data_IF_440864633251
#
_entry.id   IF_440864633251
#
_cell.length_a   1.000
_cell.length_b   1.000
_cell.length_c   1.000
_cell.angle_alpha   90.00
_cell.angle_beta   90.00
_cell.angle_gamma   90.00
#
_symmetry.space_group_name_H-M   'P 1'
#
loop_
_entity.id
_entity.type
_entity.pdbx_description
1 polymer ?
#
# COMPACT_ATOMS: atom_id res chain seq x y z
N UNK A 1 37.04 -16.01 -27.16
CA UNK A 1 35.30 -15.83 -27.21
C UNK A 1 35.18 -15.49 -26.08
N UNK A 2 35.05 -14.83 -25.56
CA UNK A 2 34.52 -14.18 -23.94
C UNK A 2 33.06 -13.90 -23.89
N UNK A 3 32.39 -14.90 -23.47
CA UNK A 3 31.19 -14.87 -23.12
C UNK A 3 30.64 -13.73 -21.75
N UNK A 4 29.96 -12.68 -22.20
CA UNK A 4 29.49 -11.47 -21.56
C UNK A 4 28.08 -11.89 -21.17
N UNK A 5 28.17 -12.94 -20.45
CA UNK A 5 26.88 -12.89 -19.22
C UNK A 5 26.60 -11.59 -18.78
N UNK A 6 25.67 -10.72 -19.10
CA UNK A 6 25.19 -9.41 -18.24
C UNK A 6 24.81 -10.10 -17.18
N UNK A 7 24.90 -9.51 -15.88
CA UNK A 7 24.24 -9.88 -15.08
C UNK A 7 22.70 -9.31 -14.74
N UNK A 8 21.97 -10.54 -14.71
CA UNK A 8 20.91 -10.31 -14.62
C UNK A 8 20.52 -9.29 -13.51
N UNK A 9 19.40 -8.34 -13.25
CA UNK A 9 18.73 -7.14 -12.47
C UNK A 9 18.75 -7.99 -10.90
N UNK A 10 19.26 -8.48 -10.41
CA UNK A 10 19.42 -8.81 -9.25
C UNK A 10 18.09 -8.25 -8.07
N UNK A 11 17.89 -7.49 -8.39
CA UNK A 11 17.17 -6.57 -7.39
C UNK A 11 15.50 -6.73 -7.54
N UNK A 12 14.61 -6.81 -6.65
CA UNK A 12 13.09 -6.41 -6.89
C UNK A 12 12.79 -5.62 -5.89
N UNK A 13 11.85 -4.84 -6.62
CA UNK A 13 10.98 -3.88 -6.33
C UNK A 13 10.28 -4.18 -4.95
N UNK A 14 9.83 -4.29 -3.26
CA UNK A 14 9.46 -5.01 -2.62
C UNK A 14 8.70 -4.03 -1.65
N UNK A 15 7.52 -5.04 -0.95
CA UNK A 15 7.25 -4.04 -0.09
C UNK A 15 5.84 -4.68 1.03
N UNK A 16 5.84 -4.51 2.17
CA UNK A 16 4.53 -5.73 3.03
C UNK A 16 2.88 -4.77 2.64
N UNK A 17 2.11 -5.56 2.69
CA UNK A 17 0.77 -4.80 2.47
C UNK A 17 -0.40 -6.02 3.03
N UNK A 18 -1.24 -5.39 3.90
CA UNK A 18 -2.61 -5.96 3.39
C UNK A 18 -3.44 -5.76 2.16
N UNK A 19 -3.88 -7.53 1.86
CA UNK A 19 -4.70 -7.31 1.04
C UNK A 19 -6.34 -6.84 1.43
N UNK A 20 -6.51 -5.62 0.31
CA UNK A 20 -8.57 -5.80 0.73
C UNK A 20 -9.34 -7.08 0.39
N UNK A 21 -10.61 -7.25 0.98
CA UNK A 21 -11.57 -7.91 0.49
C UNK A 21 -12.10 -7.52 -0.92
N UNK A 22 -12.38 -8.24 -1.61
CA UNK A 22 -12.87 -8.16 -3.12
C UNK A 22 -13.91 -7.12 -3.03
N UNK A 23 -14.71 -7.29 -2.24
CA UNK A 23 -15.68 -6.14 -2.02
C UNK A 23 -15.58 -5.02 -1.46
N UNK A 24 -14.70 -4.81 -0.79
CA UNK A 24 -14.01 -3.05 -0.48
C UNK A 24 -13.05 -2.48 -1.73
N UNK A 25 -12.87 -3.69 -2.33
CA UNK A 25 -12.07 -3.23 -3.43
C UNK A 25 -13.26 -2.87 -4.87
N UNK A 26 -14.18 -3.45 -4.59
CA UNK A 26 -15.19 -2.96 -5.50
C UNK A 26 -15.67 -1.70 -5.29
N UNK A 27 -16.29 -1.41 -3.90
CA UNK A 27 -16.26 0.03 -3.27
C UNK A 27 -15.64 1.38 -3.96
N UNK A 28 -14.20 0.77 -3.62
CA UNK A 28 -13.11 1.62 -3.98
C UNK A 28 -12.95 1.96 -5.55
N UNK A 29 -13.33 0.92 -6.34
CA UNK A 29 -13.55 1.55 -7.78
C UNK A 29 -14.50 2.28 -8.11
N UNK A 30 -15.94 1.70 -7.46
CA UNK A 30 -16.96 2.27 -7.27
C UNK A 30 -16.73 4.52 -7.26
N UNK A 31 -16.03 4.51 -6.29
CA UNK A 31 -15.76 6.31 -5.51
C UNK A 31 -14.57 6.30 -6.89
N UNK A 32 -13.58 5.40 -7.20
CA UNK A 32 -12.70 6.41 -8.41
C UNK A 32 -13.80 6.60 -9.80
N UNK A 33 -14.52 5.43 -9.85
CA UNK A 33 -15.38 6.25 -11.62
C UNK A 33 -16.65 7.53 -11.03
N UNK A 34 -17.13 7.66 -9.89
CA UNK A 34 -17.61 8.77 -9.54
C UNK A 34 -16.92 9.89 -9.49
N UNK A 35 -15.32 10.06 -9.00
CA UNK A 35 -14.75 10.99 -9.38
C UNK A 35 -14.30 10.79 -10.78
N UNK A 36 -14.29 10.13 -11.24
CA UNK A 36 -13.59 10.65 -12.81
C UNK A 36 -14.84 11.27 -13.89
N UNK A 37 -16.10 10.86 -13.31
CA UNK A 37 -17.36 11.42 -13.89
C UNK A 37 -17.57 12.92 -13.40
N UNK A 38 -16.60 13.43 -11.89
CA UNK A 38 -17.11 14.86 -11.96
C UNK A 38 -15.84 15.26 -12.47
N UNK A 39 -14.62 15.10 -12.61
CA UNK A 39 -13.43 15.66 -13.43
C UNK A 39 -13.24 14.64 -14.40
N UNK A 40 -13.42 14.82 -15.48
CA UNK A 40 -13.46 13.75 -16.61
C UNK A 40 -11.76 13.81 -17.29
N UNK A 41 -11.57 15.41 -17.59
CA UNK A 41 -10.41 15.65 -18.06
C UNK A 41 -9.19 15.62 -16.85
N UNK A 42 -9.33 15.82 -15.87
CA UNK A 42 -7.79 15.46 -15.17
C UNK A 42 -7.47 14.18 -15.18
N UNK A 43 -5.82 14.24 -15.74
CA UNK A 43 -4.91 13.15 -15.84
C UNK A 43 -4.58 12.67 -14.42
N UNK A 44 -4.70 11.41 -13.77
CA UNK A 44 -4.09 10.77 -12.94
C UNK A 44 -3.89 9.46 -13.41
N UNK A 45 -3.55 8.69 -12.59
CA UNK A 45 -2.55 7.30 -12.41
C UNK A 45 -3.62 6.60 -11.30
N UNK A 46 -5.00 5.87 -11.61
CA UNK A 46 -5.77 5.75 -11.15
C UNK A 46 -5.22 4.34 -10.81
N UNK A 47 -5.28 3.94 -9.42
CA UNK A 47 -5.23 2.58 -8.69
C UNK A 47 -6.28 1.63 -9.47
N UNK A 48 -5.66 0.29 -10.03
CA UNK A 48 -6.33 -0.33 -10.38
C UNK A 48 -7.11 -1.42 -9.35
N UNK A 49 -7.56 -2.47 -9.77
CA UNK A 49 -8.08 -3.93 -8.60
C UNK A 49 -7.27 -4.21 -8.21
N UNK A 50 -6.15 -5.09 -9.15
CA UNK A 50 -4.92 -5.74 -8.40
C UNK A 50 -3.95 -4.82 -7.72
N UNK A 51 -4.05 -3.53 -7.88
CA UNK A 51 -3.49 -2.63 -7.24
C UNK A 51 -3.92 -1.82 -5.59
N UNK A 52 -5.08 -2.39 -5.27
CA UNK A 52 -5.77 -1.70 -4.28
C UNK A 52 -5.08 -2.70 -3.12
N UNK A 53 -4.42 -1.76 -1.79
CA UNK A 53 -3.65 -3.02 -1.30
C UNK A 53 -3.38 -1.65 -0.19
N UNK A 54 -3.58 -1.89 1.62
CA UNK A 54 -2.72 -1.12 2.14
C UNK A 54 -0.97 -1.75 2.76
N UNK A 55 -0.64 -0.59 1.73
CA UNK A 55 0.59 -0.48 2.53
C UNK A 55 1.10 -0.13 4.17
N UNK A 56 2.09 -1.65 4.63
CA UNK A 56 2.20 -1.05 5.54
C UNK A 56 3.74 -0.77 5.73
N UNK A 57 4.93 -1.12 4.38
CA UNK A 57 6.41 -1.03 4.93
C UNK A 57 6.78 -1.24 3.44
N UNK A 58 7.36 -0.13 2.73
CA UNK A 58 7.79 0.06 1.41
C UNK A 58 9.49 -0.02 1.26
N UNK A 59 10.07 -1.23 0.57
CA UNK A 59 11.34 -1.17 0.86
C UNK A 59 12.01 -0.95 -0.23
N UNK A 60 11.29 -0.31 -1.40
CA UNK A 60 12.36 -0.16 -2.71
C UNK A 60 12.88 -1.20 -3.42
N UNK A 61 13.94 -1.17 -4.44
CA UNK A 61 14.56 -2.41 -4.56
C UNK A 61 15.39 -2.67 -3.88
N UNK A 62 15.57 -4.14 -4.03
CA UNK A 62 16.27 -4.52 -2.47
C UNK A 62 17.04 -5.97 -3.64
N UNK A 63 18.23 -6.56 -2.88
CA UNK A 63 18.57 -7.88 -3.90
C UNK A 63 17.37 -8.95 -3.08
N UNK A 64 17.94 -9.54 -4.56
CA UNK A 64 16.76 -11.00 -4.50
C UNK A 64 16.91 -12.00 -3.24
N UNK A 65 17.92 -11.89 -3.16
CA UNK A 65 18.50 -12.76 -1.80
C UNK A 65 17.82 -12.70 -0.43
N UNK A 66 17.79 -10.61 -0.42
CA UNK A 66 17.08 -10.29 0.80
C UNK A 66 15.71 -10.71 1.36
N UNK A 67 15.00 -10.89 0.39
CA UNK A 67 13.52 -11.32 0.34
C UNK A 67 13.31 -12.22 1.21
N UNK A 68 14.21 -13.33 1.24
CA UNK A 68 13.62 -14.36 2.22
C UNK A 68 13.79 -14.21 3.82
N UNK A 69 14.60 -12.77 3.49
CA UNK A 69 15.23 -12.08 5.04
C UNK A 69 14.11 -11.38 5.53
N UNK A 70 13.68 -10.70 4.62
CA UNK A 70 12.39 -9.73 4.89
C UNK A 70 11.24 -10.39 5.13
N UNK A 71 11.13 -11.59 4.35
CA UNK A 71 9.74 -12.64 4.96
C UNK A 71 9.93 -13.18 6.01
N UNK A 72 10.93 -13.57 6.81
CA UNK A 72 11.34 -14.12 8.02
C UNK A 72 10.96 -13.05 8.81
N UNK A 73 11.48 -11.57 9.00
CA UNK A 73 10.68 -10.68 9.98
C UNK A 73 9.28 -9.85 9.56
N UNK A 74 8.84 -10.16 8.55
CA UNK A 74 7.16 -9.93 8.32
C UNK A 74 6.60 -11.77 9.25
N UNK A 75 7.26 -12.60 9.31
CA UNK A 75 6.43 -13.83 10.30
C UNK A 75 6.97 -13.54 11.77
N UNK A 76 8.26 -12.76 11.91
CA UNK A 76 8.33 -12.58 13.20
C UNK A 76 7.57 -11.45 13.57
N UNK A 77 6.83 -10.25 12.71
CA UNK A 77 6.28 -9.09 13.34
C UNK A 77 4.95 -9.67 13.35
N UNK A 78 4.10 -10.83 12.58
CA UNK A 78 2.98 -11.25 12.90
C UNK A 78 2.83 -12.46 14.16
N UNK A 79 3.91 -12.94 14.45
CA UNK A 79 3.85 -13.75 15.27
C UNK A 79 2.63 -13.32 16.57
N UNK A 80 1.65 -14.00 17.43
CA UNK A 80 0.61 -13.82 18.16
C UNK A 80 -0.02 -12.64 18.39
N UNK A 81 -0.26 -11.85 17.18
CA UNK A 81 -1.03 -10.91 16.82
C UNK A 81 -2.14 -11.83 16.65
N UNK A 82 -3.43 -11.47 17.07
CA UNK A 82 -4.82 -11.82 16.71
C UNK A 82 -5.29 -11.07 15.25
N UNK A 83 -6.36 -11.48 14.37
CA UNK A 83 -6.81 -11.31 13.20
C UNK A 83 -7.53 -9.94 14.11
N UNK A 84 -8.05 -8.47 13.36
CA UNK A 84 -8.45 -7.21 13.60
C UNK A 84 -9.22 -6.60 12.53
N UNK A 85 -9.63 -5.83 12.63
CA UNK A 85 -10.60 -4.91 11.94
C UNK A 85 -10.38 -3.51 11.89
N UNK A 86 -10.56 -3.10 10.63
CA UNK A 86 -9.87 -1.83 10.41
C UNK A 86 -10.61 -0.87 9.76
N UNK A 87 -10.98 0.08 9.61
CA UNK A 87 -12.33 0.92 9.02
C UNK A 87 -11.48 1.59 7.67
N UNK A 88 -12.11 1.70 6.91
CA UNK A 88 -11.97 2.46 5.46
C UNK A 88 -12.94 3.88 5.72
N UNK A 89 -12.47 4.82 5.71
CA UNK A 89 -13.02 6.03 5.98
C UNK A 89 -12.66 7.15 5.49
N UNK A 90 -13.58 8.63 5.53
CA UNK A 90 -12.53 9.58 5.32
C UNK A 90 -11.66 9.56 3.48
N UNK A 91 -11.81 10.94 3.32
CA UNK A 91 -11.01 11.11 1.66
C UNK A 91 -9.95 11.75 2.57
N UNK A 92 -8.90 11.90 1.89
CA UNK A 92 -7.58 13.19 1.60
C UNK A 92 -6.18 13.04 0.46
N UNK A 93 -5.76 14.25 0.87
CA UNK A 93 -4.97 14.16 -0.50
C UNK A 93 -3.37 14.45 0.39
N UNK A 94 -2.30 13.73 -0.59
CA UNK A 94 -0.91 14.24 -0.64
C UNK A 94 -0.40 15.15 -1.52
N UNK A 95 0.41 16.17 -0.95
CA UNK A 95 0.92 16.45 0.25
C UNK A 95 -0.78 17.27 0.62
N UNK A 96 -1.14 17.83 2.41
CA UNK A 96 -1.86 18.64 2.66
C UNK A 96 -2.24 20.05 2.38
N UNK A 97 -0.59 20.48 2.09
CA UNK A 97 -0.40 21.89 1.60
C UNK A 97 0.49 21.98 0.26
N UNK A 98 -0.09 22.88 -1.06
CA UNK A 98 0.86 23.26 -1.91
C UNK A 98 -0.22 22.26 -3.12
N UNK A 99 0.83 21.71 -4.29
CA UNK A 99 0.01 20.87 -5.26
C UNK A 99 -0.54 19.61 -5.17
N UNK A 100 -1.26 18.86 -4.94
CA UNK A 100 -1.53 17.63 -4.59
C UNK A 100 -0.98 16.70 -5.91
N UNK A 101 -0.49 15.85 -4.88
CA UNK A 101 0.32 14.48 -5.72
C UNK A 101 -0.43 12.85 -5.51
N UNK A 102 -1.04 12.67 -4.39
CA UNK A 102 -1.75 11.56 -3.69
C UNK A 102 -3.14 11.63 -3.60
N UNK A 103 -4.19 11.26 -4.27
CA UNK A 103 -5.30 11.02 -3.72
C UNK A 103 -5.36 9.54 -2.69
N UNK A 104 -6.27 9.72 -1.67
CA UNK A 104 -6.01 8.63 -0.72
C UNK A 104 -7.66 8.59 -0.14
N UNK A 105 -7.71 7.47 0.59
CA UNK A 105 -9.04 6.56 1.30
C UNK A 105 -8.69 6.45 2.74
N UNK A 106 -8.70 7.41 3.64
CA UNK A 106 -8.27 7.16 5.50
C UNK A 106 -8.14 5.60 5.81
N UNK A 107 -7.31 5.60 6.56
CA UNK A 107 -7.72 4.14 7.46
C UNK A 107 -7.64 4.45 9.22
N UNK A 108 -9.08 4.44 9.46
CA UNK A 108 -9.02 4.34 10.94
C UNK A 108 -8.77 2.96 11.32
N UNK A 109 -8.36 2.94 12.91
CA UNK A 109 -7.62 2.07 13.58
C UNK A 109 -7.77 2.36 15.15
N UNK A 110 -9.41 2.00 15.53
CA UNK A 110 -9.24 2.63 17.00
C UNK A 110 -8.99 1.46 17.96
N UNK A 111 -8.20 0.13 17.17
CA UNK A 111 -7.73 -0.54 18.12
C UNK A 111 -6.22 -0.11 18.82
N UNK A 112 -5.52 0.43 17.92
CA UNK A 112 -4.08 0.70 17.60
C UNK A 112 -3.26 -0.52 16.69
N UNK A 113 -3.75 -1.60 16.83
CA UNK A 113 -3.23 -3.21 16.64
C UNK A 113 -2.71 -2.68 15.10
N UNK A 114 -3.02 -2.21 14.12
CA UNK A 114 -2.29 -2.00 12.88
C UNK A 114 -1.45 -1.13 13.22
N UNK A 115 -0.99 0.19 14.03
CA UNK A 115 -0.25 1.23 14.89
C UNK A 115 1.39 0.01 14.92
N UNK A 116 0.76 -0.96 16.01
CA UNK A 116 1.17 -1.69 16.96
C UNK A 116 2.54 -3.34 15.70
N UNK A 117 1.44 -3.44 14.90
CA UNK A 117 2.03 -4.18 14.08
C UNK A 117 2.92 -3.79 13.18
N UNK A 118 2.60 -2.50 12.53
CA UNK A 118 3.75 -1.84 12.00
C UNK A 118 5.10 -1.25 12.85
N UNK A 119 4.88 -1.17 13.82
CA UNK A 119 6.10 -0.94 14.63
C UNK A 119 6.48 -1.98 14.73
N UNK A 120 5.97 -3.27 15.23
CA UNK A 120 6.54 -4.68 15.10
C UNK A 120 7.57 -5.09 13.56
N UNK A 121 6.52 -4.96 12.66
CA UNK A 121 7.56 -4.63 11.93
C UNK A 121 8.43 -4.07 11.44
N UNK A 122 8.68 -2.67 11.54
CA UNK A 122 9.81 -1.58 11.77
C UNK A 122 10.94 -2.32 12.27
N UNK A 123 10.59 -3.25 13.42
CA UNK A 123 11.77 -4.01 14.52
C UNK A 123 12.22 -4.42 13.64
N UNK A 124 11.34 -5.46 13.45
CA UNK A 124 11.86 -6.95 13.17
C UNK A 124 12.70 -6.81 11.46
N UNK A 125 11.99 -5.65 10.92
CA UNK A 125 13.05 -5.72 9.26
C UNK A 125 14.10 -4.94 9.60
N UNK A 126 14.48 -3.95 10.55
CA UNK A 126 15.59 -3.27 11.08
C UNK A 126 16.61 -4.48 11.57
N UNK A 127 16.45 -5.46 12.39
CA UNK A 127 17.04 -6.83 12.76
C UNK A 127 18.10 -7.43 11.69
N UNK A 128 17.37 -7.82 10.61
CA UNK A 128 17.79 -7.91 8.87
C UNK A 128 18.18 -7.04 8.11
N UNK A 129 18.83 -5.54 8.57
CA UNK A 129 19.44 -4.74 7.90
C UNK A 129 18.90 -4.02 7.11
N UNK A 130 17.27 -3.76 7.35
CA UNK A 130 16.33 -2.83 6.65
C UNK A 130 15.85 -1.68 7.39
N UNK A 131 16.43 -0.18 6.88
CA UNK A 131 16.04 0.95 7.71
C UNK A 131 14.69 1.07 8.07
N UNK A 132 14.45 2.11 9.35
CA UNK A 132 12.92 2.19 9.80
C UNK A 132 12.70 3.44 9.10
N UNK A 133 11.20 3.40 8.92
CA UNK A 133 10.80 4.96 8.06
C UNK A 133 11.00 5.60 9.67
N UNK A 134 11.32 6.69 8.86
CA UNK A 134 11.45 8.09 10.09
C UNK A 134 10.12 8.78 9.82
N UNK A 135 9.52 8.47 9.17
CA UNK A 135 8.61 9.41 9.27
C UNK A 135 7.03 8.79 9.67
N UNK A 136 6.20 9.48 10.42
CA UNK A 136 5.03 9.35 10.85
C UNK A 136 4.42 8.24 10.21
N UNK A 137 3.93 7.43 10.86
CA UNK A 137 2.92 6.25 10.06
C UNK A 137 1.92 6.80 9.64
N UNK A 138 0.98 7.01 8.65
CA UNK A 138 -0.01 7.45 8.57
C UNK A 138 -0.91 6.84 7.26
N UNK A 139 -1.39 5.49 8.12
CA UNK A 139 -1.88 4.22 7.13
C UNK A 139 -2.99 5.18 6.10
N UNK A 140 -3.02 4.75 4.86
CA UNK A 140 -3.87 5.22 3.86
C UNK A 140 -3.85 4.23 2.49
N UNK A 141 -5.12 3.86 2.07
CA UNK A 141 -5.26 3.12 0.72
C UNK A 141 -4.86 4.59 -0.70
N UNK A 142 -3.76 4.35 -1.36
CA UNK A 142 -3.78 5.58 -2.28
C UNK A 142 -4.65 4.93 -3.68
N UNK A 143 -5.40 6.16 -3.73
CA UNK A 143 -6.21 5.74 -5.19
C UNK A 143 -6.20 6.47 -6.19
N UNK A 144 -5.40 7.22 -6.54
CA UNK A 144 -4.59 7.86 -7.54
C UNK A 144 -3.17 8.77 -7.64
N UNK A 145 -2.69 9.11 -7.98
CA UNK A 145 -1.33 9.72 -8.39
C UNK A 145 -1.63 10.63 -9.25
N UNK A 146 -1.18 11.77 -8.96
CA UNK A 146 -1.45 13.05 -10.18
C UNK A 146 0.08 13.39 -10.77
N UNK A 147 0.47 12.90 -11.67
CA UNK A 147 1.35 13.47 -11.90
C UNK A 147 1.84 14.82 -12.79
N UNK A 148 0.52 15.45 -13.48
CA UNK A 148 0.36 16.47 -13.86
C UNK A 148 -0.18 17.45 -12.96
N UNK A 149 0.04 18.81 -13.05
CA UNK A 149 -0.89 19.76 -12.43
C UNK A 149 -1.63 20.08 -12.92
N UNK A 150 -1.96 19.86 -14.17
CA UNK A 150 -3.98 20.21 -14.88
C UNK A 150 -4.72 19.36 -14.32
N UNK A 151 -5.77 20.56 -13.69
CA UNK A 151 -7.53 19.58 -12.88
C UNK A 151 -6.58 19.10 -11.88
N UNK A 152 -5.31 18.83 -11.05
CA UNK A 152 -4.82 18.26 -10.38
C UNK A 152 -6.13 18.74 -8.30
N UNK A 153 -5.87 20.27 -8.60
CA UNK A 153 -7.02 20.70 -7.39
C UNK A 153 -8.33 20.68 -7.78
N UNK A 154 -8.92 20.58 -9.00
CA UNK A 154 -10.56 20.33 -9.18
C UNK A 154 -10.59 18.55 -8.76
N UNK A 155 -9.72 17.86 -9.01
CA UNK A 155 -9.89 17.00 -9.02
C UNK A 155 -9.91 16.31 -7.20
N UNK A 156 -8.84 17.28 -6.59
CA UNK A 156 -8.41 17.17 -5.60
C UNK A 156 -9.94 17.80 -4.25
N UNK A 157 -10.51 18.62 -4.73
CA UNK A 157 -11.47 19.11 -4.22
C UNK A 157 -12.51 18.55 -4.40
N UNK A 158 -12.65 17.72 -5.55
CA UNK A 158 -14.20 16.76 -5.64
C UNK A 158 -13.57 15.76 -4.96
N UNK A 159 -12.52 14.86 -4.78
CA UNK A 159 -12.21 14.17 -3.72
C UNK A 159 -12.70 14.25 -2.18
N UNK A 160 -12.43 15.86 -1.70
CA UNK A 160 -12.30 15.88 -0.41
C UNK A 160 -14.35 16.42 -0.24
N UNK A 161 -15.17 16.57 -1.39
CA UNK A 161 -16.53 16.91 -1.31
C UNK A 161 -17.06 15.08 -1.31
N UNK A 162 -16.36 14.42 -2.16
CA UNK A 162 -17.01 13.21 -2.49
C UNK A 162 -16.93 12.48 -1.27
N UNK A 163 -17.72 12.11 -0.31
CA UNK A 163 -17.37 11.31 1.15
C UNK A 163 -17.50 9.96 0.46
N UNK A 164 -16.73 9.16 1.33
CA UNK A 164 -16.58 7.60 1.09
C UNK A 164 -16.93 6.95 2.53
N UNK A 165 -17.95 6.35 2.29
CA UNK A 165 -18.77 5.54 2.87
C UNK A 165 -18.07 4.81 3.61
N UNK A 166 -17.97 4.21 4.89
CA UNK A 166 -17.36 3.75 5.91
C UNK A 166 -17.32 1.96 5.89
N UNK A 167 -16.18 1.42 5.50
CA UNK A 167 -16.43 0.08 5.23
C UNK A 167 -15.55 -0.49 6.23
N UNK A 168 -16.04 -1.52 7.13
CA UNK A 168 -14.68 -2.53 7.71
C UNK A 168 -14.09 -3.47 6.88
N UNK A 169 -12.41 -3.66 7.05
CA UNK A 169 -11.98 -4.62 6.64
C UNK A 169 -11.14 -5.69 7.80
N UNK A 170 -11.34 -6.25 7.92
CA UNK A 170 -10.65 -7.43 8.48
C UNK A 170 -9.14 -7.64 8.58
N UNK A 171 -8.09 -7.56 9.17
CA UNK A 171 -6.80 -7.83 8.92
C UNK A 171 -6.79 -9.63 9.38
N UNK A 172 -6.62 -9.82 8.80
CA UNK A 172 -5.94 -11.77 9.06
C UNK A 172 -4.53 -11.94 8.19
N UNK A 173 -4.11 -11.50 7.46
CA UNK A 173 -2.66 -12.18 6.92
C UNK A 173 -1.79 -10.42 6.47
N UNK A 174 -0.24 -10.25 6.69
CA UNK A 174 0.06 -9.76 5.39
C UNK A 174 0.62 -10.17 4.48
N UNK A 175 1.21 -9.81 3.50
CA UNK A 175 1.94 -10.10 2.34
C UNK A 175 2.86 -9.27 2.01
N UNK A 176 4.14 -10.18 1.57
CA UNK A 176 5.23 -9.59 1.02
C UNK A 176 4.98 -9.67 -0.47
N UNK A 177 5.23 -8.39 -1.24
CA UNK A 177 4.27 -8.46 -2.38
C UNK A 177 5.65 -7.60 -3.24
N UNK A 178 5.67 -8.12 -4.69
CA UNK A 178 7.08 -7.55 -5.75
C UNK A 178 6.45 -7.10 -6.77
N UNK A 179 7.32 -5.67 -6.92
CA UNK A 179 6.32 -5.14 -8.30
C UNK A 179 7.49 -5.05 -9.23
N UNK A 180 6.73 -5.20 -10.16
CA UNK A 180 7.21 -5.05 -11.41
C UNK A 180 6.55 -3.93 -12.13
N UNK A 181 7.79 -2.83 -12.72
CA UNK A 181 6.93 -1.52 -13.50
C UNK A 181 7.31 -1.90 -14.56
N UNK A 182 5.83 -1.58 -15.49
CA UNK A 182 5.78 -2.14 -17.14
C UNK A 182 5.29 -0.50 -17.71
N UNK A 183 5.33 -0.70 -18.81
CA UNK A 183 4.15 0.62 -19.37
C UNK A 183 2.87 0.64 -19.20
N UNK A 184 2.54 -0.38 -19.03
CA UNK A 184 1.40 -0.78 -18.96
C UNK A 184 0.60 -0.03 -16.98
N UNK A 185 1.70 -0.38 -16.29
CA UNK A 185 1.55 0.18 -14.87
C UNK A 185 2.48 -1.45 -13.79
N UNK A 186 1.90 -1.19 -13.00
CA UNK A 186 2.72 -1.69 -11.87
C UNK A 186 2.19 -3.33 -11.67
N UNK A 187 2.74 -4.21 -12.25
CA UNK A 187 1.99 -5.64 -11.81
C UNK A 187 2.76 -6.54 -10.57
N UNK A 188 2.24 -6.74 -9.31
CA UNK A 188 2.39 -7.06 -8.22
C UNK A 188 1.87 -8.86 -8.55
N UNK A 189 3.54 -9.18 -7.72
CA UNK A 189 2.93 -10.69 -7.48
C UNK A 189 3.60 -10.97 -6.17
N UNK A 190 2.51 -11.66 -5.32
CA UNK A 190 2.87 -11.79 -4.08
C UNK A 190 4.12 -13.26 -3.54
N UNK A 191 5.27 -12.94 -2.84
CA UNK A 191 6.35 -13.13 -2.50
C UNK A 191 6.17 -14.57 -1.38
N UNK A 192 5.09 -14.07 -0.51
CA UNK A 192 4.95 -15.29 0.83
C UNK A 192 3.79 -14.06 1.70
N UNK A 193 2.88 -15.39 2.14
CA UNK A 193 1.91 -14.58 3.14
C UNK A 193 2.18 -15.39 4.54
N UNK A 194 1.74 -14.17 5.09
CA UNK A 194 1.91 -14.32 7.02
C UNK A 194 0.87 -14.28 7.73
N UNK A 195 0.21 -15.11 7.86
CA UNK A 195 -1.16 -15.09 8.59
C UNK A 195 -1.00 -14.60 9.80
N UNK A 196 -2.09 -13.95 10.79
CA UNK A 196 -1.90 -13.35 11.95
C UNK A 196 -2.81 -14.53 12.90
N UNK A 197 -1.77 -15.18 13.75
CA UNK A 197 -2.19 -16.03 14.41
C UNK A 197 -2.49 -15.65 15.82
N UNK A 198 -3.64 -15.70 16.43
CA UNK A 198 -3.36 -15.77 18.15
C UNK A 198 -2.81 -16.93 18.43
N UNK A 199 -1.97 -16.32 19.90
CA UNK A 199 -1.45 -17.71 20.48
C UNK A 199 -2.42 -18.05 21.24
N UNK A 200 -2.66 -19.51 21.46
CA UNK A 200 -3.18 -20.12 22.14
C UNK A 200 -2.78 -20.26 23.89
#
# INVERSE_FOLDING_TARGET
>A
MRDITQPGNDSLRVFCAVELPQVTRQLVLAHIVRLKEKVPHAKASWARDSNLHLTLKFLGEIPTTSVADFSKAVSLAVNQVQPFSLRLEQTGIFPTHGQPRVLWIGINDPSTQLAELHARLEEESSQVGFAKETRPFHPHLTIARLRHADNARALAAAHKQLEFDPVEVAVAELLVIRSELSSEGSKYTVASRHPLFGGR
#
